data_IF_700729504002
#
_entry.id   IF_700729504002
#
_cell.length_a   1.000
_cell.length_b   1.000
_cell.length_c   1.000
_cell.angle_alpha   90.00
_cell.angle_beta   90.00
_cell.angle_gamma   90.00
#
_symmetry.space_group_name_H-M   'P 1'
#
loop_
_entity.id
_entity.type
_entity.pdbx_description
1 polymer ?
#
# COMPACT_ATOMS: atom_id res chain seq x y z
N UNK A 1 14.00 -42.93 -8.70
CA UNK A 1 13.70 -41.96 -8.87
C UNK A 1 13.55 -40.60 -7.82
N UNK A 2 15.11 -40.54 -7.78
CA UNK A 2 14.62 -39.59 -6.50
C UNK A 2 14.51 -38.15 -7.13
N UNK A 3 12.79 -37.77 -7.00
CA UNK A 3 12.89 -36.19 -7.42
C UNK A 3 13.83 -35.20 -6.78
N UNK A 4 14.36 -34.41 -7.56
CA UNK A 4 15.19 -33.36 -7.40
C UNK A 4 14.67 -32.43 -6.90
N UNK A 5 14.05 -32.14 -5.71
CA UNK A 5 13.57 -31.06 -5.45
C UNK A 5 14.60 -29.45 -5.04
N UNK A 6 14.52 -29.03 -5.94
CA UNK A 6 14.66 -27.58 -6.36
C UNK A 6 14.78 -27.06 -5.47
N UNK A 7 14.97 -26.42 -4.02
CA UNK A 7 15.06 -25.40 -3.54
C UNK A 7 14.84 -23.81 -4.25
N UNK A 8 13.69 -23.39 -3.92
CA UNK A 8 13.14 -22.17 -4.67
C UNK A 8 13.06 -21.24 -3.89
N UNK A 9 14.61 -19.61 -3.89
CA UNK A 9 14.68 -18.82 -3.37
C UNK A 9 13.67 -17.50 -3.56
N UNK A 10 12.74 -17.04 -3.12
CA UNK A 10 11.66 -16.11 -3.96
C UNK A 10 11.95 -14.45 -2.66
N UNK A 11 12.49 -13.39 -3.26
CA UNK A 11 12.04 -12.28 -2.46
C UNK A 11 10.31 -12.10 -1.56
N UNK A 12 10.47 -11.68 -0.75
CA UNK A 12 9.00 -11.36 -0.08
C UNK A 12 8.61 -10.33 -1.57
N UNK A 13 8.75 -9.62 -1.83
CA UNK A 13 8.45 -8.72 -3.40
C UNK A 13 7.88 -9.31 -4.09
N UNK A 14 8.19 -10.73 -4.70
CA UNK A 14 8.26 -11.37 -5.74
C UNK A 14 7.15 -12.34 -5.06
N UNK A 15 7.04 -12.76 -3.94
CA UNK A 15 6.07 -13.52 -3.36
C UNK A 15 5.00 -13.21 -3.11
N UNK A 16 4.88 -11.58 -3.24
CA UNK A 16 3.38 -10.95 -2.63
C UNK A 16 3.17 -10.56 -4.04
N UNK A 17 3.76 -10.31 -5.33
CA UNK A 17 3.81 -9.87 -6.47
C UNK A 17 2.77 -11.57 -7.41
N UNK A 18 2.96 -12.66 -7.01
CA UNK A 18 2.67 -13.80 -7.40
C UNK A 18 1.59 -14.29 -6.45
N UNK A 19 1.53 -13.92 -5.24
CA UNK A 19 0.06 -14.19 -4.41
C UNK A 19 -0.64 -12.53 -4.24
N UNK A 20 -1.03 -11.93 -4.57
CA UNK A 20 -2.02 -10.42 -4.40
C UNK A 20 -2.90 -10.83 -3.68
N UNK A 21 -3.50 -12.21 -3.51
CA UNK A 21 -4.79 -12.35 -2.63
C UNK A 21 -4.26 -12.47 -1.13
N UNK A 22 -3.41 -12.75 -1.00
CA UNK A 22 -2.81 -13.18 0.06
C UNK A 22 -2.64 -11.72 1.19
N UNK A 23 -2.47 -10.34 0.38
CA UNK A 23 -1.92 -9.15 1.18
C UNK A 23 -3.54 -8.59 0.49
N UNK A 24 -4.57 -9.09 0.46
CA UNK A 24 -6.09 -8.54 -0.12
C UNK A 24 -6.51 -7.75 -1.29
N UNK A 25 -5.40 -7.81 -1.89
CA UNK A 25 -5.18 -7.63 -3.53
C UNK A 25 -5.71 -8.46 -4.56
N UNK A 26 -6.66 -9.22 -4.03
CA UNK A 26 -7.45 -10.37 -4.85
C UNK A 26 -8.20 -9.91 -5.89
N UNK A 27 -9.11 -8.75 -5.34
CA UNK A 27 -10.17 -8.01 -5.92
C UNK A 27 -9.78 -6.74 -5.99
N UNK A 28 -10.88 -5.97 -7.19
CA UNK A 28 -10.71 -4.85 -6.75
C UNK A 28 -11.15 -4.05 -5.96
N UNK A 29 -12.37 -4.91 -5.10
CA UNK A 29 -13.11 -3.94 -3.87
C UNK A 29 -12.61 -3.92 -2.77
N UNK A 30 -12.18 -5.27 -2.50
CA UNK A 30 -11.05 -5.79 -1.48
C UNK A 30 -9.61 -4.94 -1.36
N UNK A 31 -9.45 -4.61 -2.79
CA UNK A 31 -7.78 -4.06 -2.55
C UNK A 31 -8.30 -2.19 -2.25
N UNK A 32 -9.48 -1.73 -2.74
CA UNK A 32 -9.96 -0.39 -2.07
C UNK A 32 -9.70 -0.49 -0.28
N UNK A 33 -10.74 -1.42 -0.08
CA UNK A 33 -11.14 -1.26 1.14
C UNK A 33 -9.50 -1.75 2.03
N UNK A 34 -8.65 -3.11 1.68
CA UNK A 34 -7.62 -3.16 2.31
C UNK A 34 -6.99 -1.92 2.25
N UNK A 35 -6.53 -0.95 1.33
CA UNK A 35 -5.64 0.19 1.21
C UNK A 35 -5.97 1.27 1.78
N UNK A 36 -7.55 1.23 2.51
CA UNK A 36 -7.88 2.40 3.34
C UNK A 36 -7.78 1.89 4.48
N UNK A 37 -8.03 0.62 5.04
CA UNK A 37 -8.09 0.25 6.49
C UNK A 37 -6.32 0.39 6.65
N UNK A 38 -5.06 -0.10 6.13
CA UNK A 38 -3.85 -0.07 6.34
C UNK A 38 -3.43 1.41 6.44
N UNK A 39 -3.94 2.26 5.59
CA UNK A 39 -4.08 3.74 5.79
C UNK A 39 -4.09 4.11 7.37
N UNK A 40 -5.58 4.05 7.34
CA UNK A 40 -6.03 4.64 8.49
C UNK A 40 -5.94 4.00 9.81
N UNK A 41 -5.32 2.79 9.75
CA UNK A 41 -4.58 2.02 11.31
C UNK A 41 -3.18 2.76 11.58
N UNK A 42 -2.59 3.27 10.26
CA UNK A 42 -0.95 3.61 10.27
C UNK A 42 -1.42 5.46 11.33
N UNK A 43 -2.10 5.48 10.69
CA UNK A 43 -2.39 7.08 11.10
C UNK A 43 -3.16 6.96 12.74
N UNK A 44 -3.78 6.29 12.64
CA UNK A 44 -4.31 6.11 13.90
C UNK A 44 -3.17 5.58 15.63
N UNK A 45 -2.11 4.66 14.52
CA UNK A 45 -1.48 4.15 15.36
C UNK A 45 -0.04 5.40 15.31
N UNK A 46 0.20 6.31 14.55
CA UNK A 46 0.89 7.67 14.45
C UNK A 46 0.57 8.67 15.57
N UNK A 47 -0.86 8.46 15.27
CA UNK A 47 -1.34 9.88 16.85
C UNK A 47 -1.16 9.44 17.96
N UNK A 48 -1.71 7.96 18.42
CA UNK A 48 -1.48 7.27 19.30
C UNK A 48 0.05 7.03 19.89
N UNK A 49 0.99 7.38 19.00
CA UNK A 49 2.75 7.03 19.51
C UNK A 49 3.29 8.54 20.03
N UNK A 50 2.38 9.65 19.28
CA UNK A 50 2.15 11.22 19.95
C UNK A 50 1.55 11.33 20.76
N UNK A 51 0.68 10.93 21.53
CA UNK A 51 -0.19 10.63 22.78
C UNK A 51 -1.26 12.16 22.36
N UNK A 52 -1.61 12.37 21.04
CA UNK A 52 -2.64 13.01 20.40
C UNK A 52 -4.20 12.38 20.47
N UNK A 53 -5.22 13.12 20.11
CA UNK A 53 -6.41 12.65 19.18
C UNK A 53 -6.20 12.40 17.82
N UNK A 54 -6.39 11.55 17.22
CA UNK A 54 -6.35 11.28 15.79
C UNK A 54 -7.27 12.18 15.03
N UNK A 55 -6.92 12.61 13.92
CA UNK A 55 -7.66 13.17 13.08
C UNK A 55 -7.05 12.60 11.82
N UNK A 56 -8.09 11.95 10.73
CA UNK A 56 -7.47 11.63 9.85
C UNK A 56 -8.23 12.48 9.31
N UNK A 57 -8.04 11.97 7.67
CA UNK A 57 -8.82 12.76 6.49
C UNK A 57 -8.56 11.41 5.27
N UNK A 58 -10.05 11.39 4.91
CA UNK A 58 -9.21 9.92 3.57
C UNK A 58 -10.41 10.68 2.54
N UNK A 59 -9.58 11.18 1.17
CA UNK A 59 -10.20 11.41 -0.25
C UNK A 59 -10.15 10.30 -0.56
N UNK A 60 -10.59 9.81 -1.45
CA UNK A 60 -11.11 8.86 -2.34
C UNK A 60 -11.50 9.32 -3.74
N UNK A 61 -10.83 9.07 -5.53
CA UNK A 61 -11.33 9.90 -6.42
C UNK A 61 -11.15 8.86 -7.59
N UNK A 62 -11.95 8.95 -8.72
CA UNK A 62 -11.34 8.67 -10.19
C UNK A 62 -10.52 9.43 -10.70
N UNK A 63 -9.43 9.28 -11.15
CA UNK A 63 -8.83 9.93 -12.25
C UNK A 63 -8.92 9.50 -13.29
N UNK A 64 -9.13 11.28 -13.86
CA UNK A 64 -9.76 11.31 -15.26
C UNK A 64 -8.06 10.60 -15.97
N UNK A 65 -8.81 11.09 -17.75
CA UNK A 65 -7.86 9.95 -18.67
C UNK A 65 -6.64 11.30 -18.83
N UNK A 66 -6.74 12.45 -18.45
CA UNK A 66 -5.18 13.22 -18.53
C UNK A 66 -4.55 13.47 -17.37
N UNK A 67 -4.98 12.72 -16.25
CA UNK A 67 -4.21 12.92 -14.86
C UNK A 67 -3.54 11.29 -15.05
N UNK A 68 -3.83 9.99 -16.09
CA UNK A 68 -3.17 8.74 -15.59
C UNK A 68 -2.85 8.94 -17.20
N UNK A 69 -2.94 9.78 -18.10
CA UNK A 69 -1.94 9.98 -18.97
C UNK A 69 -0.65 10.65 -18.63
N UNK A 70 -0.54 11.92 -17.85
CA UNK A 70 0.58 12.37 -17.26
C UNK A 70 0.98 11.56 -16.17
N UNK A 71 0.80 10.60 -14.76
CA UNK A 71 1.19 9.64 -14.34
C UNK A 71 2.27 9.10 -14.93
N UNK A 72 1.15 8.01 -16.35
CA UNK A 72 2.22 6.91 -16.40
C UNK A 72 2.71 7.96 -17.74
N UNK A 73 3.31 8.87 -17.97
CA UNK A 73 4.25 9.68 -19.29
C UNK A 73 3.76 9.06 -20.33
N UNK A 74 2.55 8.97 -20.92
CA UNK A 74 2.19 8.62 -21.95
C UNK A 74 1.23 9.40 -22.74
N UNK A 75 1.24 9.59 -23.79
CA UNK A 75 0.21 10.57 -24.86
C UNK A 75 -1.16 10.50 -24.79
N UNK A 76 -1.37 8.97 -24.68
CA UNK A 76 -2.64 8.31 -24.44
C UNK A 76 -3.24 6.93 -24.12
N UNK A 77 -3.53 6.71 -22.77
CA UNK A 77 -4.03 5.97 -22.47
C UNK A 77 -4.90 5.01 -22.96
N UNK A 78 -4.65 4.13 -23.82
CA UNK A 78 -6.04 3.04 -24.65
C UNK A 78 -6.46 2.51 -23.37
N UNK A 79 -7.88 2.72 -22.70
CA UNK A 79 -8.25 1.07 -21.90
C UNK A 79 -8.18 0.15 -22.77
N UNK A 80 -7.18 -0.80 -22.59
CA UNK A 80 -7.26 -1.81 -23.24
C UNK A 80 -8.16 -2.54 -22.50
N UNK A 81 -8.52 -2.57 -21.18
CA UNK A 81 -9.37 -3.36 -20.90
C UNK A 81 -10.30 -2.36 -20.26
N UNK A 82 -11.92 -2.43 -20.44
CA UNK A 82 -13.00 -1.67 -20.56
C UNK A 82 -13.24 -1.68 -18.31
N UNK A 83 -12.53 -2.67 -18.34
CA UNK A 83 -12.76 -2.86 -16.50
C UNK A 83 -11.64 -1.98 -15.82
N UNK A 84 -10.57 -1.56 -16.36
CA UNK A 84 -9.86 -0.87 -15.07
C UNK A 84 -10.00 0.88 -14.77
N UNK A 85 -10.33 0.56 -13.76
CA UNK A 85 -10.30 2.24 -13.25
C UNK A 85 -9.17 2.61 -12.54
N UNK A 86 -9.02 3.73 -12.51
CA UNK A 86 -7.54 4.21 -11.59
C UNK A 86 -8.83 4.96 -10.31
N UNK A 87 -7.74 4.76 -9.22
CA UNK A 87 -8.28 5.11 -8.22
C UNK A 87 -7.05 6.18 -7.64
N UNK A 88 -7.68 7.32 -7.09
CA UNK A 88 -6.56 8.36 -6.30
C UNK A 88 -7.09 8.26 -4.96
N UNK A 89 -6.53 7.52 -3.98
CA UNK A 89 -6.68 7.44 -2.39
C UNK A 89 -5.60 8.17 -1.56
N UNK A 90 -6.26 9.52 -1.27
CA UNK A 90 -4.98 10.06 -0.54
C UNK A 90 -5.55 10.04 1.46
N UNK A 91 -4.72 9.89 2.08
CA UNK A 91 -5.08 9.66 3.28
C UNK A 91 -3.98 11.09 4.45
N UNK A 92 -4.50 11.87 4.68
CA UNK A 92 -3.60 12.65 5.77
C UNK A 92 -4.18 12.56 7.42
N UNK A 93 -2.94 12.19 7.88
CA UNK A 93 -3.21 12.64 9.59
C UNK A 93 -2.33 13.53 10.19
N UNK A 94 -2.89 13.66 11.97
CA UNK A 94 -1.60 14.47 12.16
C UNK A 94 -0.95 13.89 13.25
N UNK A 95 -0.50 12.60 12.86
CA UNK A 95 0.21 11.61 13.73
C UNK A 95 1.82 11.71 14.04
N UNK A 96 2.83 11.18 14.27
CA UNK A 96 4.37 11.16 14.10
C UNK A 96 4.92 11.94 12.99
N UNK A 97 4.38 11.40 11.95
CA UNK A 97 5.05 11.19 10.34
C UNK A 97 6.01 10.83 10.23
N UNK A 98 6.80 10.83 9.25
CA UNK A 98 7.82 9.65 8.76
C UNK A 98 9.20 10.78 8.54
N UNK A 99 10.35 10.07 9.41
CA UNK A 99 11.60 10.58 8.78
C UNK A 99 11.82 10.67 7.32
N UNK A 100 12.23 11.78 6.46
CA UNK A 100 12.37 12.00 5.49
C UNK A 100 13.57 11.09 4.74
N UNK A 101 14.63 10.68 5.62
CA UNK A 101 15.80 9.66 5.50
C UNK A 101 15.36 8.29 4.99
N UNK A 102 14.15 7.77 5.47
CA UNK A 102 13.31 6.90 5.69
C UNK A 102 12.23 6.10 4.75
N UNK A 103 11.67 7.22 4.72
CA UNK A 103 10.96 7.15 3.36
C UNK A 103 10.74 6.21 2.10
N UNK A 104 11.83 6.26 1.73
CA UNK A 104 12.10 5.34 0.30
C UNK A 104 12.27 3.88 0.97
N UNK A 105 12.64 3.13 2.50
CA UNK A 105 12.67 2.39 2.76
C UNK A 105 11.54 1.86 3.27
N UNK A 106 10.41 2.60 3.95
CA UNK A 106 9.45 2.01 4.73
C UNK A 106 8.31 1.60 3.80
N UNK A 107 8.16 2.75 2.63
CA UNK A 107 7.36 2.29 1.12
C UNK A 107 7.91 1.86 0.17
N UNK A 108 8.94 1.56 -0.03
CA UNK A 108 9.87 0.81 -1.02
C UNK A 108 9.89 -0.68 -1.02
N UNK A 109 10.28 -0.91 0.53
CA UNK A 109 10.92 -2.55 0.57
C UNK A 109 9.79 -3.11 1.79
N UNK A 110 9.21 -4.20 0.78
CA UNK A 110 8.38 -5.16 1.19
C UNK A 110 8.90 -5.57 2.79
N UNK A 111 7.97 -6.04 3.75
CA UNK A 111 8.20 -6.12 5.67
C UNK A 111 9.11 -5.60 6.15
N UNK A 112 8.95 -3.70 5.58
CA UNK A 112 9.64 -3.08 6.47
C UNK A 112 8.78 -2.15 6.78
N UNK A 113 9.43 -1.90 8.78
CA UNK A 113 8.39 -1.22 9.83
C UNK A 113 9.35 -0.63 10.89
N UNK A 114 8.69 0.71 11.51
CA UNK A 114 9.13 1.26 12.79
C UNK A 114 8.60 0.14 14.16
N UNK A 115 7.96 -0.65 13.37
CA UNK A 115 6.46 -1.48 14.41
C UNK A 115 7.71 -2.41 15.02
N UNK A 116 8.69 -2.74 15.52
CA UNK A 116 9.43 -4.21 15.27
C UNK A 116 9.90 -4.16 17.29
N UNK A 117 9.17 -2.93 17.91
CA UNK A 117 8.89 -3.22 19.24
C UNK A 117 8.26 -4.15 19.90
N UNK A 118 8.14 -4.56 21.05
CA UNK A 118 6.67 -5.26 22.32
C UNK A 118 5.78 -4.21 22.66
N UNK A 119 5.52 -3.62 21.26
CA UNK A 119 3.72 -2.69 21.92
C UNK A 119 2.57 -2.85 21.02
N UNK A 120 2.32 -3.42 21.19
CA UNK A 120 0.61 -3.64 20.42
C UNK A 120 0.36 -2.52 19.51
N UNK A 121 0.54 -2.65 18.53
CA UNK A 121 0.10 -1.93 17.45
C UNK A 121 -0.90 -2.58 16.59
N UNK A 122 -1.61 -1.53 15.55
CA UNK A 122 -2.22 -2.26 14.58
C UNK A 122 -1.49 -2.66 13.36
N UNK A 123 -2.15 -3.38 12.26
CA UNK A 123 -1.53 -4.48 11.73
C UNK A 123 -2.53 -5.23 10.56
#
# INVERSE_FOLDING_TARGET
>A
MSENTVTKKMSAAAFFNENRAIAGFGNSMRAVFTSIRELVENGLDAAENRGINPNISIDLRKLSSREINELLDVKQYKKLEKHLDFLQLTCIDNGTGVPGHLIADLFGRVLTGTKYGVIQTRG
#
